data_IF_280136604453
#
_entry.id   IF_280136604453
#
_cell.length_a   1.000
_cell.length_b   1.000
_cell.length_c   1.000
_cell.angle_alpha   90.00
_cell.angle_beta   90.00
_cell.angle_gamma   90.00
#
_symmetry.space_group_name_H-M   'P 1'
#
loop_
_entity.id
_entity.type
_entity.pdbx_description
1 polymer ?
#
# COMPACT_ATOMS: atom_id res chain seq x y z
N UNK A 1 6.07 -3.65 6.46
CA UNK A 1 5.62 -4.51 5.40
C UNK A 1 5.87 -4.41 4.04
N UNK A 2 6.74 -4.96 2.99
CA UNK A 2 6.70 -4.18 1.63
C UNK A 2 5.15 -4.65 0.85
N UNK A 3 4.68 -4.01 0.17
CA UNK A 3 3.48 -3.80 -0.44
C UNK A 3 2.53 -3.26 0.44
N UNK A 4 2.82 -3.10 2.33
CA UNK A 4 1.41 -2.71 2.90
C UNK A 4 0.71 -1.01 2.74
N UNK A 5 1.13 -0.71 1.75
CA UNK A 5 0.66 0.68 1.13
C UNK A 5 -1.08 0.02 0.65
N UNK A 6 -0.52 -1.25 -0.09
CA UNK A 6 -2.17 -2.00 -0.87
C UNK A 6 -2.88 -2.69 0.13
N UNK A 7 -3.19 -2.70 1.24
CA UNK A 7 -3.64 -3.93 2.44
C UNK A 7 -4.72 -2.24 2.53
N UNK A 8 -6.19 -2.95 2.78
CA UNK A 8 -7.19 -2.05 3.24
C UNK A 8 -7.40 -2.08 4.68
N UNK A 9 -7.67 -0.85 4.90
CA UNK A 9 -8.61 -1.17 6.52
C UNK A 9 -10.07 -1.31 6.90
N UNK A 10 -10.57 -2.32 7.07
CA UNK A 10 -11.84 -2.88 7.09
C UNK A 10 -12.51 -2.48 8.51
N UNK A 11 -13.46 -1.41 8.24
CA UNK A 11 -13.97 -0.84 9.44
C UNK A 11 -15.18 -2.40 9.74
N UNK A 12 -15.44 -2.47 10.70
CA UNK A 12 -16.64 -3.76 10.29
C UNK A 12 -17.79 -3.62 11.79
N UNK A 13 -18.46 -2.21 11.76
CA UNK A 13 -19.25 -1.87 12.29
C UNK A 13 -20.59 -1.83 11.33
N UNK A 14 -20.16 -2.07 10.09
CA UNK A 14 -21.18 -2.66 8.99
C UNK A 14 -21.06 -4.08 8.22
N UNK A 15 -21.36 -4.79 8.80
CA UNK A 15 -21.11 -6.27 8.06
C UNK A 15 -20.94 -6.51 6.34
N UNK A 16 -22.23 -5.23 5.64
CA UNK A 16 -22.60 -5.78 4.58
C UNK A 16 -21.55 -4.75 3.63
N UNK A 17 -20.76 -3.42 4.00
CA UNK A 17 -20.00 -2.90 3.49
C UNK A 17 -18.48 -3.40 3.85
N UNK A 18 -18.00 -3.76 5.23
CA UNK A 18 -17.31 -4.55 5.37
C UNK A 18 -16.76 -5.64 4.57
N UNK A 19 -17.65 -6.52 3.65
CA UNK A 19 -17.74 -7.62 3.33
C UNK A 19 -17.53 -7.31 1.88
N UNK A 20 -18.41 -6.16 1.12
CA UNK A 20 -17.51 -5.56 -0.10
C UNK A 20 -16.61 -5.26 0.10
N UNK A 21 -16.02 -4.98 0.58
CA UNK A 21 -14.38 -4.53 0.67
C UNK A 21 -13.31 -5.65 0.71
N UNK A 22 -13.76 -6.39 1.37
CA UNK A 22 -12.93 -8.30 1.62
C UNK A 22 -12.75 -8.64 0.11
N UNK A 23 -14.38 -8.25 -0.71
CA UNK A 23 -14.57 -9.18 -1.96
C UNK A 23 -13.95 -7.99 -3.20
N UNK A 24 -13.73 -6.79 -2.60
CA UNK A 24 -13.19 -6.04 -3.34
C UNK A 24 -11.69 -5.92 -3.52
N UNK A 25 -11.18 -5.77 -3.00
CA UNK A 25 -9.77 -6.10 -2.31
C UNK A 25 -9.44 -7.34 -2.30
N UNK A 26 -9.90 -8.28 -2.52
CA UNK A 26 -9.58 -10.08 -2.69
C UNK A 26 -8.45 -10.27 -1.34
N UNK A 27 -9.37 -9.28 -0.24
CA UNK A 27 -7.80 -9.88 0.64
C UNK A 27 -8.16 -11.73 1.08
N UNK A 28 -6.74 -11.64 0.78
CA UNK A 28 -6.62 -13.65 1.58
C UNK A 28 -6.13 -13.76 2.85
N UNK A 29 -5.71 -13.03 3.44
CA UNK A 29 -5.76 -12.43 4.61
C UNK A 29 -6.61 -11.54 6.11
N UNK A 30 -7.01 -11.94 6.60
CA UNK A 30 -7.91 -10.79 7.60
C UNK A 30 -7.20 -10.82 9.04
N UNK A 31 -6.42 -9.98 9.25
CA UNK A 31 -5.48 -9.12 10.28
C UNK A 31 -6.36 -8.83 11.34
N UNK A 32 -6.73 -9.25 12.17
CA UNK A 32 -6.97 -8.42 13.62
C UNK A 32 -6.55 -7.32 14.08
N UNK A 33 -6.62 -5.97 13.86
CA UNK A 33 -5.87 -5.08 14.14
C UNK A 33 -5.64 -4.72 16.00
N UNK A 34 -7.00 -5.07 16.40
CA UNK A 34 -7.93 -5.17 17.94
C UNK A 34 -8.72 -6.39 18.23
N UNK A 35 -8.27 -6.75 19.15
CA UNK A 35 -8.62 -7.74 20.16
C UNK A 35 -10.57 -7.88 20.73
N UNK A 36 -10.90 -7.08 19.72
CA UNK A 36 -12.45 -7.00 20.52
C UNK A 36 -13.10 -7.94 19.75
N UNK A 37 -14.01 -8.68 20.40
CA UNK A 37 -14.89 -9.31 20.14
C UNK A 37 -15.69 -8.93 18.85
N UNK A 38 -16.51 -8.21 17.96
CA UNK A 38 -16.82 -7.88 17.00
C UNK A 38 -15.82 -7.97 15.99
N UNK A 39 -14.06 -8.06 16.05
CA UNK A 39 -13.49 -7.75 14.81
C UNK A 39 -13.35 -9.58 14.56
N UNK A 40 -13.30 -10.23 15.69
CA UNK A 40 -13.62 -11.58 15.80
C UNK A 40 -14.27 -12.17 15.17
N UNK A 41 -15.71 -11.81 15.70
CA UNK A 41 -17.20 -11.97 15.03
C UNK A 41 -17.25 -12.10 13.27
N UNK A 42 -16.53 -11.22 13.18
CA UNK A 42 -16.42 -10.59 11.41
C UNK A 42 -15.64 -11.59 10.89
N UNK A 43 -13.97 -11.39 11.69
CA UNK A 43 -13.54 -12.58 10.92
C UNK A 43 -13.76 -14.31 11.13
N UNK A 44 -14.31 -14.64 11.75
CA UNK A 44 -15.51 -15.89 11.91
C UNK A 44 -15.91 -16.22 10.97
N UNK A 45 -16.78 -15.26 10.03
CA UNK A 45 -17.82 -15.48 9.15
C UNK A 45 -16.89 -15.59 7.62
N UNK A 46 -15.88 -15.29 7.48
CA UNK A 46 -14.84 -16.03 6.36
C UNK A 46 -13.92 -17.19 6.69
N UNK A 47 -14.67 -18.72 6.76
CA UNK A 47 -13.59 -19.42 7.15
C UNK A 47 -12.83 -19.95 6.11
N UNK A 48 -12.88 -19.28 5.01
CA UNK A 48 -11.95 -19.64 4.03
C UNK A 48 -10.75 -19.19 3.61
N UNK A 49 -10.45 -17.81 4.48
CA UNK A 49 -9.99 -16.79 4.80
C UNK A 49 -8.72 -17.27 6.02
N UNK A 50 -8.14 -18.65 6.22
CA UNK A 50 -7.82 -19.07 7.66
C UNK A 50 -6.78 -17.98 7.80
N UNK A 51 -6.38 -18.16 8.90
CA UNK A 51 -4.62 -17.66 9.89
C UNK A 51 -3.59 -18.24 8.87
N UNK A 52 -2.71 -17.90 8.17
CA UNK A 52 -1.75 -18.74 7.33
C UNK A 52 -0.67 -19.33 8.51
N UNK A 53 -0.39 -18.21 9.12
CA UNK A 53 1.04 -18.46 10.28
C UNK A 53 0.99 -18.92 11.22
N UNK A 54 2.20 -19.73 11.53
CA UNK A 54 1.48 -20.97 12.63
C UNK A 54 1.62 -19.70 14.21
N UNK A 55 2.03 -18.89 14.27
CA UNK A 55 1.97 -17.83 15.28
C UNK A 55 0.76 -16.56 14.91
N UNK A 56 0.51 -16.25 16.01
CA UNK A 56 -0.33 -14.69 15.71
C UNK A 56 0.25 -13.53 15.67
N UNK A 57 1.81 -13.31 15.67
CA UNK A 57 2.54 -12.36 15.69
C UNK A 57 3.05 -12.38 14.01
N UNK A 58 3.31 -11.25 13.66
CA UNK A 58 4.09 -10.98 12.40
C UNK A 58 5.40 -10.45 12.70
N UNK A 59 5.75 -10.49 14.38
CA UNK A 59 7.39 -10.20 14.52
C UNK A 59 7.11 -11.32 15.54
N UNK A 60 8.29 -12.91 15.27
CA UNK A 60 7.92 -13.79 16.49
C UNK A 60 9.54 -14.02 16.68
N UNK A 61 9.94 -14.25 18.27
CA UNK A 61 11.27 -14.65 19.00
C UNK A 61 11.99 -15.57 18.29
N UNK A 62 12.87 -15.45 17.75
CA UNK A 62 13.92 -16.82 17.75
C UNK A 62 14.34 -17.54 18.93
N UNK A 63 13.77 -16.77 19.77
CA UNK A 63 14.48 -18.28 21.50
C UNK A 63 15.68 -17.21 22.05
N UNK A 64 16.35 -16.06 21.25
CA UNK A 64 17.48 -15.50 22.02
C UNK A 64 16.96 -14.05 21.93
N UNK A 65 16.08 -13.50 22.31
CA UNK A 65 15.51 -12.27 22.54
C UNK A 65 15.73 -11.54 21.19
N UNK A 66 16.16 -11.98 19.64
CA UNK A 66 15.57 -11.40 18.78
C UNK A 66 14.26 -11.89 18.30
N UNK A 67 13.81 -11.07 17.56
CA UNK A 67 12.69 -11.10 16.65
C UNK A 67 12.72 -11.03 15.09
N UNK A 68 11.96 -12.01 14.41
CA UNK A 68 11.91 -11.87 13.24
C UNK A 68 10.76 -11.84 12.73
N UNK A 69 10.46 -10.49 11.34
CA UNK A 69 9.22 -10.41 10.79
C UNK A 69 9.21 -11.95 9.78
N UNK A 70 7.21 -12.57 10.29
CA UNK A 70 7.04 -13.32 9.08
C UNK A 70 6.66 -12.96 7.97
N UNK A 71 6.55 -11.80 7.59
CA UNK A 71 6.59 -11.59 6.35
C UNK A 71 7.38 -10.46 5.54
N UNK A 72 6.92 -10.55 4.20
CA UNK A 72 8.34 -9.75 3.35
C UNK A 72 7.97 -8.67 4.13
N UNK A 73 9.06 -7.88 4.31
CA UNK A 73 9.28 -6.64 4.86
C UNK A 73 10.75 -5.18 4.12
N UNK A 74 10.01 -4.42 4.94
CA UNK A 74 10.91 -3.44 3.85
C UNK A 74 12.40 -3.32 3.65
N UNK A 75 13.00 -4.63 4.34
CA UNK A 75 14.73 -4.83 4.39
C UNK A 75 15.00 -4.40 2.53
N UNK A 76 14.01 -5.52 1.82
CA UNK A 76 14.28 -6.03 0.65
C UNK A 76 14.37 -4.60 -0.63
N UNK A 77 13.41 -3.62 0.05
CA UNK A 77 13.11 -2.57 -1.05
C UNK A 77 14.83 -1.52 -0.84
N UNK A 78 15.07 -1.39 0.74
CA UNK A 78 16.05 -0.78 0.77
C UNK A 78 17.53 -1.25 0.55
N UNK A 79 17.77 -2.70 0.53
CA UNK A 79 19.06 -3.34 0.15
C UNK A 79 18.91 -2.95 -1.18
N UNK A 80 17.61 -2.94 -2.08
CA UNK A 80 18.09 -2.62 -3.28
C UNK A 80 18.12 -1.30 -4.07
N UNK A 81 17.71 -0.54 -3.04
CA UNK A 81 17.49 1.18 -3.19
C UNK A 81 19.54 1.20 -2.74
N UNK A 82 19.83 0.71 -1.87
CA UNK A 82 21.37 0.92 -1.41
C UNK A 82 22.78 0.12 -2.70
N UNK A 83 21.70 -1.05 -3.01
CA UNK A 83 22.67 -1.56 -4.39
C UNK A 83 22.89 -1.14 -5.48
N UNK A 84 21.74 -0.47 -6.01
CA UNK A 84 21.40 0.24 -7.34
C UNK A 84 22.19 1.91 -7.09
N UNK A 85 22.11 2.78 -5.87
CA UNK A 85 22.14 4.22 -5.61
C UNK A 85 23.24 4.30 -5.17
N UNK A 86 23.44 3.36 -3.83
CA UNK A 86 24.33 4.17 -2.90
C UNK A 86 26.36 2.93 -2.67
N UNK A 87 26.19 2.15 -3.08
CA UNK A 87 26.77 1.27 -2.54
C UNK A 87 28.27 1.35 -3.16
N UNK A 88 28.21 2.61 -4.51
CA UNK A 88 29.55 3.03 -4.91
C UNK A 88 29.13 3.92 -5.03
N UNK A 89 28.34 4.92 -4.38
CA UNK A 89 27.79 6.43 -5.05
C UNK A 89 27.81 7.53 -3.95
N UNK A 90 28.98 8.30 -3.69
CA UNK A 90 29.22 9.37 -2.67
C UNK A 90 28.16 10.37 -2.69
N UNK A 91 27.57 10.43 -3.63
CA UNK A 91 26.62 11.62 -4.44
C UNK A 91 25.49 11.20 -5.16
N UNK A 92 24.84 10.32 -3.94
CA UNK A 92 23.25 10.16 -4.95
C UNK A 92 22.27 11.00 -5.31
N UNK A 93 21.88 11.32 -6.36
CA UNK A 93 20.51 11.96 -6.66
C UNK A 93 19.13 11.75 -5.95
N UNK A 94 19.75 10.29 -5.30
CA UNK A 94 17.81 9.87 -4.06
C UNK A 94 17.93 10.47 -3.10
N UNK A 95 16.78 11.64 -2.69
CA UNK A 95 17.40 12.04 -1.10
C UNK A 95 15.95 10.71 -0.48
N UNK A 96 16.78 10.28 0.68
CA UNK A 96 15.52 9.65 1.57
C UNK A 96 15.56 10.23 2.84
N UNK A 97 14.29 10.41 3.06
CA UNK A 97 14.04 10.92 4.39
C UNK A 97 13.43 10.66 5.74
N UNK A 98 13.50 10.47 6.95
CA UNK A 98 12.99 10.27 7.86
C UNK A 98 12.31 11.46 8.55
N UNK A 99 10.68 11.36 8.83
CA UNK A 99 9.46 12.55 9.46
C UNK A 99 9.54 12.17 10.35
N UNK A 100 9.99 12.91 11.59
CA UNK A 100 9.48 12.95 12.91
C UNK A 100 8.33 13.58 13.22
N UNK A 101 7.39 13.26 14.01
CA UNK A 101 6.33 14.37 13.92
C UNK A 101 5.73 14.01 15.91
N UNK A 102 5.31 14.61 16.87
CA UNK A 102 5.00 14.52 18.14
C UNK A 102 3.60 13.63 17.75
N UNK A 103 3.54 13.06 18.76
CA UNK A 103 2.24 11.80 18.89
C UNK A 103 0.92 13.14 19.10
N UNK A 104 1.20 14.38 19.37
CA UNK A 104 -0.08 14.92 20.05
C UNK A 104 -0.24 16.18 18.52
N UNK A 105 0.46 15.84 17.79
CA UNK A 105 0.12 16.70 16.22
C UNK A 105 -1.20 16.18 16.21
N UNK A 106 -2.33 17.37 15.29
CA UNK A 106 -3.68 16.63 15.22
C UNK A 106 -3.30 16.18 13.79
N UNK A 107 -2.33 16.15 13.45
CA UNK A 107 -2.49 15.22 11.93
C UNK A 107 -1.30 14.32 11.46
N UNK A 108 -1.28 13.59 13.10
CA UNK A 108 -0.47 12.63 13.42
C UNK A 108 -0.81 11.34 12.26
N UNK A 109 -2.05 11.02 12.47
CA UNK A 109 -2.42 9.58 11.83
C UNK A 109 -2.53 10.00 10.02
N UNK A 110 -2.71 11.11 9.60
CA UNK A 110 -2.22 11.76 8.16
C UNK A 110 -0.77 11.70 7.50
N UNK A 111 -0.17 12.21 8.74
CA UNK A 111 1.45 11.59 8.34
C UNK A 111 2.07 10.35 8.65
N UNK A 112 0.84 9.62 9.37
CA UNK A 112 1.56 8.42 9.04
C UNK A 112 1.19 7.63 7.72
N UNK A 113 0.16 7.93 7.49
CA UNK A 113 -0.54 7.51 6.08
C UNK A 113 0.55 8.07 5.62
N UNK A 114 0.72 9.30 5.02
CA UNK A 114 1.43 9.48 3.97
C UNK A 114 2.90 9.81 3.88
N UNK A 115 3.40 9.76 5.02
CA UNK A 115 5.02 9.47 5.19
C UNK A 115 5.82 8.36 5.56
N UNK A 116 4.48 7.62 6.80
CA UNK A 116 4.98 6.13 7.16
C UNK A 116 5.61 6.46 8.22
N UNK A 117 6.54 5.62 9.02
CA UNK A 117 6.61 5.38 10.25
C UNK A 117 7.10 3.81 10.21
N UNK A 118 8.15 3.34 11.01
CA UNK A 118 8.53 1.93 11.78
C UNK A 118 8.18 1.97 13.30
N UNK A 119 7.61 1.12 13.75
CA UNK A 119 7.74 0.44 15.56
C UNK A 119 9.40 0.53 15.50
N UNK A 120 9.32 0.45 16.90
CA UNK A 120 10.50 0.35 17.60
C UNK A 120 11.48 -1.11 17.01
N UNK A 121 12.95 -1.34 17.31
CA UNK A 121 13.35 -2.04 16.85
C UNK A 121 12.94 -3.39 18.28
N UNK A 122 12.81 -2.52 19.57
CA UNK A 122 12.05 -3.47 20.21
C UNK A 122 11.18 -4.50 20.16
N UNK A 123 10.23 -3.67 18.99
CA UNK A 123 8.57 -4.28 18.63
C UNK A 123 8.69 -5.34 17.32
N UNK A 124 9.56 -4.92 16.72
CA UNK A 124 10.42 -5.47 15.33
C UNK A 124 11.63 -6.90 15.38
N UNK A 125 11.89 -6.45 16.25
CA UNK A 125 13.62 -7.25 16.43
C UNK A 125 15.01 -6.38 15.48
N UNK A 126 14.34 -5.26 14.37
CA UNK A 126 14.95 -4.86 13.07
C UNK A 126 14.80 -3.22 13.63
N UNK A 127 16.20 -2.77 14.18
CA UNK A 127 16.38 -0.97 13.80
C UNK A 127 16.47 -0.39 12.34
N UNK A 128 15.13 -0.44 11.42
CA UNK A 128 14.69 -0.09 10.23
C UNK A 128 15.50 1.45 9.90
N UNK A 129 15.21 2.72 11.12
CA UNK A 129 15.74 3.57 11.26
C UNK A 129 17.26 3.75 10.89
N UNK A 130 18.08 2.75 12.05
CA UNK A 130 19.12 2.63 11.32
C UNK A 130 20.14 2.04 10.24
N UNK A 131 18.99 0.96 9.89
CA UNK A 131 19.30 0.74 7.92
C UNK A 131 19.45 2.05 7.44
N UNK A 132 18.45 2.62 7.21
CA UNK A 132 18.27 3.54 6.71
C UNK A 132 19.38 5.01 6.70
N UNK A 133 19.44 5.38 7.97
CA UNK A 133 20.95 6.00 7.88
C UNK A 133 21.82 5.57 7.60
N UNK A 134 22.45 4.45 7.25
CA UNK A 134 23.64 3.71 7.51
C UNK A 134 23.79 3.42 5.88
N UNK A 135 22.41 2.66 5.58
CA UNK A 135 22.41 2.04 3.91
C UNK A 135 22.31 3.43 3.06
N UNK A 136 21.26 4.27 3.60
CA UNK A 136 20.85 5.05 2.21
C UNK A 136 20.87 6.51 2.87
N UNK A 137 22.15 6.97 3.58
CA UNK A 137 21.72 8.09 4.39
C UNK A 137 21.30 8.97 4.54
N UNK A 138 19.50 8.50 5.43
CA UNK A 138 18.65 9.02 5.09
C UNK A 138 18.65 10.42 6.25
N UNK A 139 18.20 11.48 5.73
CA UNK A 139 17.86 12.61 6.68
C UNK A 139 16.82 13.03 7.44
N UNK A 140 16.79 13.11 8.84
CA UNK A 140 16.14 13.54 9.30
C UNK A 140 15.40 14.82 9.24
N UNK A 141 13.81 15.36 9.45
CA UNK A 141 13.16 16.06 9.22
C UNK A 141 11.98 16.15 10.37
N UNK A 142 12.47 17.18 11.11
CA UNK A 142 11.09 17.02 12.31
C UNK A 142 10.20 18.03 11.59
N UNK A 143 8.49 17.69 11.68
CA UNK A 143 7.97 18.15 11.47
C UNK A 143 6.83 18.88 12.80
N UNK A 144 7.05 20.30 12.86
CA UNK A 144 6.43 21.07 13.89
C UNK A 144 5.02 21.13 13.86
N UNK A 145 3.83 20.98 15.12
CA UNK A 145 2.51 20.98 14.71
C UNK A 145 2.14 22.26 14.69
N UNK A 146 2.98 23.90 14.70
CA UNK A 146 2.36 24.93 14.83
C UNK A 146 3.51 25.76 13.24
N UNK A 147 3.65 24.61 12.64
CA UNK A 147 4.45 25.35 11.25
C UNK A 147 4.01 24.14 9.73
N UNK A 148 4.10 24.49 8.80
CA UNK A 148 3.45 24.81 7.69
C UNK A 148 4.21 23.33 7.35
N UNK A 149 3.10 22.59 6.48
CA UNK A 149 3.88 21.19 6.35
C UNK A 149 5.40 21.28 5.15
N UNK A 150 6.31 20.49 5.42
CA UNK A 150 7.44 20.36 4.64
C UNK A 150 6.51 20.30 3.39
N UNK A 151 7.00 20.74 2.32
CA UNK A 151 7.03 20.94 0.68
C UNK A 151 7.73 19.50 0.39
N UNK A 152 6.68 18.23 -0.15
CA UNK A 152 6.94 16.65 -0.54
C UNK A 152 7.41 16.87 -2.04
N UNK A 153 8.58 17.53 -2.27
CA UNK A 153 9.15 17.04 -3.54
C UNK A 153 8.80 15.17 -4.32
N UNK A 154 8.78 15.49 -5.25
CA UNK A 154 8.91 13.91 -6.26
C UNK A 154 10.33 13.30 -5.87
N UNK A 155 11.24 13.86 -5.57
CA UNK A 155 12.39 13.55 -5.42
C UNK A 155 12.85 13.11 -3.83
N UNK A 156 11.77 13.61 -3.21
CA UNK A 156 12.27 13.00 -1.78
C UNK A 156 11.89 12.17 -1.49
N UNK A 157 11.57 10.85 -0.86
CA UNK A 157 11.48 9.48 -0.58
C UNK A 157 11.49 9.20 0.84
N UNK A 158 10.58 9.33 1.48
CA UNK A 158 9.15 8.78 2.59
C UNK A 158 9.60 7.60 3.11
N UNK A 159 9.60 7.29 3.94
CA UNK A 159 9.72 5.86 4.60
C UNK A 159 7.99 5.11 3.94
N UNK A 160 7.15 5.61 3.93
CA UNK A 160 6.22 5.15 3.13
C UNK A 160 6.33 4.60 1.37
N UNK A 161 7.49 5.20 1.14
CA UNK A 161 7.69 5.15 -0.49
C UNK A 161 8.27 3.68 -0.48
N UNK A 162 8.72 3.06 -0.10
CA UNK A 162 9.24 1.90 0.37
C UNK A 162 8.29 0.77 0.10
N UNK A 163 7.19 0.47 1.48
CA UNK A 163 5.77 0.13 0.79
C UNK A 163 5.32 -0.34 -0.43
N UNK A 164 5.70 0.97 -1.65
CA UNK A 164 5.62 0.73 -2.87
C UNK A 164 6.58 0.31 -3.85
N UNK A 165 8.01 0.99 -3.45
CA UNK A 165 8.98 0.61 -3.99
C UNK A 165 9.80 -0.85 -4.92
N UNK A 166 9.74 -0.64 -6.27
CA UNK A 166 10.16 -2.00 -6.58
C UNK A 166 8.75 -3.09 -7.49
N UNK A 167 7.39 -2.67 -7.01
CA UNK A 167 5.89 -3.32 -6.97
C UNK A 167 5.36 -2.75 -8.63
N UNK A 168 4.93 -3.71 -8.97
CA UNK A 168 4.36 -3.82 -10.25
C UNK A 168 2.78 -3.67 -10.68
N UNK A 169 2.23 -2.59 -10.97
CA UNK A 169 0.63 -2.87 -10.91
C UNK A 169 0.35 -3.56 -12.40
N UNK A 170 -0.73 -4.63 -12.04
CA UNK A 170 -0.76 -5.41 -13.23
C UNK A 170 -1.66 -5.36 -14.75
N UNK A 171 -1.21 -5.22 -15.85
CA UNK A 171 -1.65 -4.22 -16.64
C UNK A 171 -3.07 -4.76 -17.12
N UNK A 172 -3.95 -5.85 -16.62
CA UNK A 172 -5.40 -5.82 -16.90
C UNK A 172 -6.02 -4.93 -15.91
N UNK A 173 -5.81 -4.63 -14.79
CA UNK A 173 -7.00 -3.58 -13.88
C UNK A 173 -6.35 -1.91 -14.18
N UNK A 174 -7.36 -1.32 -14.96
CA UNK A 174 -7.69 0.20 -15.08
C UNK A 174 -8.38 0.68 -14.82
N UNK A 175 -7.80 1.38 -13.48
CA UNK A 175 -8.60 2.10 -12.46
C UNK A 175 -9.07 3.58 -13.50
N UNK A 176 -10.07 3.66 -14.00
CA UNK A 176 -10.83 4.51 -14.62
C UNK A 176 -11.09 5.74 -13.77
N UNK A 177 -11.43 5.35 -12.28
CA UNK A 177 -11.39 6.30 -11.61
C UNK A 177 -10.03 6.87 -10.74
N UNK A 178 -9.03 5.92 -10.56
CA UNK A 178 -7.88 6.02 -10.03
C UNK A 178 -7.22 7.49 -10.18
N UNK A 179 -7.72 8.65 -10.34
CA UNK A 179 -6.93 9.93 -10.87
C UNK A 179 -6.52 9.99 -9.76
N UNK A 180 -5.41 10.83 -9.65
CA UNK A 180 -4.45 11.77 -8.56
C UNK A 180 -4.99 13.12 -8.26
N UNK A 181 -4.99 13.20 -7.49
CA UNK A 181 -5.52 14.36 -6.92
C UNK A 181 -5.25 14.07 -4.92
N UNK A 182 -6.69 15.31 -4.70
CA UNK A 182 -7.27 16.04 -3.29
C UNK A 182 -8.06 14.82 -2.72
N UNK A 183 -7.74 14.07 -1.49
CA UNK A 183 -8.59 14.09 -0.26
C UNK A 183 -9.00 14.82 0.44
N UNK A 184 -10.42 15.77 0.37
CA UNK A 184 -10.54 16.40 1.65
C UNK A 184 -11.53 15.69 2.40
N UNK A 185 -10.65 15.72 3.63
CA UNK A 185 -11.57 15.55 5.12
C UNK A 185 -11.30 15.71 6.06
N UNK A 186 -11.61 15.58 7.21
CA UNK A 186 -11.38 16.47 8.18
C UNK A 186 -10.49 15.31 9.07
N UNK A 187 -9.26 15.70 9.98
CA UNK A 187 -7.99 14.66 10.54
C UNK A 187 -8.76 13.90 11.78
N UNK A 188 -9.93 14.45 12.37
CA UNK A 188 -10.36 14.19 13.59
C UNK A 188 -11.42 13.17 13.38
N UNK A 189 -12.17 12.58 11.55
CA UNK A 189 -13.16 11.81 11.35
C UNK A 189 -12.62 10.54 10.96
N UNK A 190 -13.03 9.47 11.72
CA UNK A 190 -12.57 8.34 11.18
C UNK A 190 -12.83 7.54 10.03
N UNK A 191 -14.03 8.19 9.69
CA UNK A 191 -13.96 7.58 7.87
C UNK A 191 -13.50 8.34 7.14
N UNK A 192 -12.89 9.65 7.45
CA UNK A 192 -12.05 10.33 6.47
C UNK A 192 -10.53 9.44 6.20
N UNK A 193 -10.41 9.35 7.34
CA UNK A 193 -9.00 9.05 7.72
C UNK A 193 -9.04 7.10 7.20
N UNK A 194 -10.10 6.51 7.33
CA UNK A 194 -9.89 5.01 6.49
C UNK A 194 -10.17 5.16 4.93
N UNK A 195 -11.07 6.21 4.30
CA UNK A 195 -11.35 6.29 2.97
C UNK A 195 -9.94 6.93 2.24
N UNK A 196 -9.12 7.40 2.70
CA UNK A 196 -8.17 8.11 2.74
C UNK A 196 -7.26 7.21 2.27
N UNK A 197 -7.07 6.20 3.27
CA UNK A 197 -6.13 5.01 3.59
C UNK A 197 -6.91 4.17 2.52
N UNK A 198 -7.68 4.06 2.07
CA UNK A 198 -8.42 2.75 1.25
C UNK A 198 -8.30 2.66 -0.10
N UNK A 199 -8.46 4.27 -0.50
CA UNK A 199 -8.05 4.87 -1.69
C UNK A 199 -6.41 5.04 -2.06
N UNK A 200 -5.58 5.14 -1.37
CA UNK A 200 -4.41 5.01 -1.82
C UNK A 200 -3.96 3.98 -1.52
N UNK A 201 -4.66 2.83 -0.93
CA UNK A 201 -4.71 1.18 -1.17
C UNK A 201 -4.71 0.85 -2.34
N UNK A 202 -5.49 1.74 -2.98
CA UNK A 202 -5.88 1.16 -4.40
C UNK A 202 -5.05 1.91 -5.70
N UNK A 203 -3.67 2.20 -5.30
CA UNK A 203 -2.78 2.76 -5.91
C UNK A 203 -3.26 4.22 -6.17
N UNK A 204 -4.31 4.55 -5.74
CA UNK A 204 -4.46 6.16 -6.43
C UNK A 204 -3.04 7.22 -5.78
N UNK A 205 -3.13 8.12 -6.06
CA UNK A 205 -1.92 9.22 -5.85
C UNK A 205 -3.34 10.30 -5.41
N UNK A 206 -2.91 10.46 -3.71
CA UNK A 206 -3.52 11.62 -2.68
C UNK A 206 -2.59 12.37 -1.86
N UNK A 207 -2.74 13.18 -1.88
CA UNK A 207 -2.90 14.45 -0.85
C UNK A 207 -4.02 14.41 -0.29
N UNK A 208 -3.87 14.46 1.49
CA UNK A 208 -5.14 14.72 2.16
C UNK A 208 -4.99 15.98 2.42
N UNK A 209 -6.11 16.64 2.61
CA UNK A 209 -6.55 18.20 3.19
C UNK A 209 -7.65 18.52 3.89
N UNK A 210 -7.37 19.13 5.18
CA UNK A 210 -8.45 19.42 5.77
C UNK A 210 -8.54 20.84 6.03
N UNK A 211 -9.29 21.42 5.24
CA UNK A 211 -9.64 22.88 5.65
C UNK A 211 -9.58 23.41 7.08
N UNK A 212 -9.43 22.76 8.35
CA UNK A 212 -9.19 23.38 9.44
C UNK A 212 -8.28 23.55 9.47
N UNK A 213 -7.07 23.01 8.94
CA UNK A 213 -5.78 23.21 8.78
C UNK A 213 -5.22 23.77 7.74
N UNK A 214 -5.76 24.47 7.11
CA UNK A 214 -5.12 24.97 5.64
C UNK A 214 -4.08 25.74 5.85
N UNK A 215 -3.63 26.21 6.76
CA UNK A 215 -2.22 27.58 6.93
C UNK A 215 -1.22 26.11 6.96
N UNK A 216 -1.55 24.85 7.59
CA UNK A 216 -0.60 23.79 7.39
C UNK A 216 -0.45 23.07 5.96
N UNK A 217 -1.19 23.03 5.38
CA UNK A 217 -1.18 22.28 4.24
C UNK A 217 -1.18 23.14 3.12
N UNK A 218 -1.36 24.27 2.77
CA UNK A 218 -1.49 25.42 1.56
C UNK A 218 0.27 25.23 0.99
N UNK A 219 1.41 25.11 1.60
CA UNK A 219 2.24 25.30 0.75
C UNK A 219 2.48 24.04 -0.19
N UNK A 220 2.80 23.05 0.62
CA UNK A 220 2.37 21.73 -0.05
C UNK A 220 1.06 21.19 -0.98
N UNK A 221 -0.10 22.06 -0.88
CA UNK A 221 -0.67 21.38 -2.02
C UNK A 221 -0.87 22.36 -3.03
N UNK A 222 -0.34 23.73 -2.89
CA UNK A 222 -0.13 24.13 -3.95
C UNK A 222 0.94 23.63 -4.94
N UNK A 223 2.26 23.18 -4.39
CA UNK A 223 3.08 22.71 -4.71
C UNK A 223 2.73 20.95 -5.69
N UNK A 224 1.65 20.49 -5.23
CA UNK A 224 1.64 18.99 -5.34
C UNK A 224 0.30 19.58 -6.60
N UNK A 225 -0.51 20.36 -6.38
CA UNK A 225 -1.21 20.73 -7.63
C UNK A 225 -0.59 21.29 -9.04
N UNK A 226 0.55 22.23 -8.46
CA UNK A 226 1.42 22.88 -9.62
C UNK A 226 1.86 21.13 -10.08
N UNK A 227 2.69 20.08 -9.69
CA UNK A 227 2.93 18.84 -10.35
C UNK A 227 2.04 18.16 -10.94
N UNK A 228 0.85 18.08 -10.31
CA UNK A 228 0.10 17.45 -10.68
C UNK A 228 -0.29 17.91 -11.99
N UNK A 229 -0.58 20.11 -12.33
CA UNK A 229 -0.67 20.22 -13.74
C UNK A 229 -0.08 20.23 -14.69
N UNK A 230 1.44 20.33 -14.51
CA UNK A 230 2.40 19.76 -15.19
C UNK A 230 3.02 18.39 -15.74
N UNK A 231 1.78 17.72 -15.22
CA UNK A 231 1.68 16.16 -15.89
C UNK A 231 1.58 16.25 -17.18
N UNK A 232 2.31 15.51 -18.16
CA UNK A 232 2.27 15.37 -19.73
C UNK A 232 1.14 15.02 -19.77
N UNK A 233 -0.04 15.71 -20.79
CA UNK A 233 -1.53 14.89 -21.31
C UNK A 233 -1.81 13.41 -21.94
N UNK A 234 -2.34 13.30 -20.50
CA UNK A 234 -3.02 11.29 -21.14
C UNK A 234 -3.47 11.53 -22.33
N UNK A 235 -3.86 9.92 -23.04
CA UNK A 235 -4.80 10.06 -23.66
C UNK A 235 -5.86 10.37 -24.00
N UNK A 236 -6.70 11.28 -22.67
CA UNK A 236 -8.03 11.45 -22.63
C UNK A 236 -7.95 12.80 -21.49
N UNK A 237 -8.77 13.78 -22.02
CA UNK A 237 -8.67 14.83 -20.91
C UNK A 237 -8.94 14.52 -20.09
N UNK A 238 -10.20 13.58 -19.83
CA UNK A 238 -10.21 13.29 -18.11
C UNK A 238 -9.21 12.76 -17.34
N UNK A 239 -7.90 12.01 -18.14
CA UNK A 239 -7.15 11.88 -17.33
C UNK A 239 -5.98 12.94 -17.00
N UNK A 240 -6.35 14.14 -17.41
CA UNK A 240 -5.58 15.28 -17.27
C UNK A 240 -6.20 15.98 -16.09
N UNK A 241 -7.40 15.49 -15.47
CA UNK A 241 -8.24 16.21 -14.50
C UNK A 241 -7.19 16.24 -13.05
N UNK A 242 -7.76 17.04 -12.23
CA UNK A 242 -7.16 16.72 -10.71
C UNK A 242 -8.52 16.49 -10.12
N UNK A 243 -8.56 15.56 -9.48
CA UNK A 243 -9.79 14.95 -9.05
C UNK A 243 -9.53 14.92 -7.61
N UNK A 244 -11.24 16.03 -6.89
CA UNK A 244 -10.88 16.37 -5.38
C UNK A 244 -12.12 14.90 -4.87
N UNK A 245 -11.55 14.45 -4.09
CA UNK A 245 -12.11 13.05 -3.28
C UNK A 245 -13.08 13.40 -2.12
N UNK A 246 -14.45 13.53 -1.82
CA UNK A 246 -15.26 14.44 -1.01
C UNK A 246 -16.11 13.01 -0.23
N UNK A 247 -15.89 12.70 1.09
CA UNK A 247 -17.08 11.73 1.52
C UNK A 247 -18.50 12.70 1.89
N UNK A 248 -19.48 12.09 2.08
CA UNK A 248 -21.03 12.77 2.26
C UNK A 248 -20.67 13.45 3.16
N UNK A 249 -19.95 13.52 4.60
CA UNK A 249 -19.91 14.76 5.22
C UNK A 249 -18.97 16.21 4.82
N UNK A 250 -18.57 15.94 3.86
CA UNK A 250 -17.70 16.86 2.93
C UNK A 250 -18.51 17.60 2.06
N UNK A 251 -19.47 17.16 1.78
CA UNK A 251 -20.45 17.62 0.52
C UNK A 251 -20.54 19.44 0.83
N UNK A 252 -20.48 19.51 -0.21
CA UNK A 252 -20.26 21.59 -0.69
C UNK A 252 -19.13 22.08 0.13
N UNK A 253 -18.16 21.70 0.34
CA UNK A 253 -17.08 22.28 0.59
C UNK A 253 -16.47 23.05 -0.09
N UNK A 254 -15.43 24.17 0.06
CA UNK A 254 -15.23 25.19 -0.64
C UNK A 254 -14.58 25.07 -1.35
N UNK A 255 -14.26 24.27 -2.93
CA UNK A 255 -12.98 23.92 -3.84
C UNK A 255 -12.44 24.79 -4.57
N UNK A 256 -12.74 26.35 -4.15
CA UNK A 256 -12.18 27.35 -4.93
C UNK A 256 -10.66 27.33 -4.83
N UNK A 257 -10.24 27.09 -3.66
CA UNK A 257 -9.17 26.87 -3.52
C UNK A 257 -7.88 26.05 -4.38
N UNK A 258 -8.57 24.87 -5.18
CA UNK A 258 -8.18 24.14 -5.93
C UNK A 258 -7.89 24.42 -7.25
N UNK A 259 -8.44 25.32 -7.71
CA UNK A 259 -8.42 26.18 -9.05
C UNK A 259 -9.24 25.48 -10.09
N UNK A 260 -8.75 25.61 -10.94
CA UNK A 260 -9.23 25.18 -12.46
C UNK A 260 -8.60 24.17 -13.13
N UNK A 261 -9.16 22.78 -13.84
CA UNK A 261 -8.75 21.54 -14.28
C UNK A 261 -8.98 20.72 -13.22
N UNK A 262 -10.34 21.00 -12.10
CA UNK A 262 -10.52 19.85 -11.38
C UNK A 262 -11.94 18.91 -11.90
N UNK A 263 -12.48 17.62 -11.00
CA UNK A 263 -13.16 16.94 -11.27
C UNK A 263 -13.46 16.53 -9.72
N UNK A 264 -14.96 16.16 -9.57
CA UNK A 264 -15.18 16.11 -8.37
C UNK A 264 -15.61 14.62 -8.46
N UNK A 265 -15.21 13.20 -7.01
CA UNK A 265 -15.96 12.66 -6.77
C UNK A 265 -16.20 12.06 -5.68
N UNK A 266 -17.37 12.03 -5.61
CA UNK A 266 -18.43 11.67 -4.47
C UNK A 266 -17.99 10.30 -4.01
N UNK A 267 -17.72 10.02 -2.50
CA UNK A 267 -17.19 8.46 -1.84
C UNK A 267 -18.02 8.35 -0.68
N UNK A 268 -18.90 7.48 -1.12
CA UNK A 268 -19.85 6.46 -0.50
C UNK A 268 -19.63 5.20 -0.40
N UNK A 269 -20.32 4.58 0.26
CA UNK A 269 -20.33 3.35 0.52
C UNK A 269 -20.54 2.11 -1.20
N UNK A 270 -21.58 3.03 -1.74
CA UNK A 270 -21.83 2.37 -2.86
C UNK A 270 -20.64 2.39 -4.04
N UNK A 271 -20.07 3.35 -3.89
CA UNK A 271 -18.44 4.06 -4.86
C UNK A 271 -17.98 2.98 -4.48
N UNK A 272 -17.77 1.92 -3.74
CA UNK A 272 -16.85 0.68 -3.16
C UNK A 272 -17.10 -0.55 -3.92
N UNK A 273 -17.50 -0.49 -5.16
CA UNK A 273 -18.48 -1.72 -5.98
C UNK A 273 -17.69 -2.31 -6.73
N UNK A 274 -16.33 -2.38 -7.44
CA UNK A 274 -15.30 -2.98 -8.30
C UNK A 274 -15.59 -2.14 -9.68
N UNK A 275 -16.70 -0.95 -9.92
CA UNK A 275 -16.98 -0.53 -11.17
C UNK A 275 -16.31 0.99 -10.91
N UNK A 276 -16.92 1.82 -10.12
CA UNK A 276 -16.23 3.02 -10.02
C UNK A 276 -14.62 3.17 -9.55
N UNK A 277 -14.65 2.26 -8.21
CA UNK A 277 -13.51 1.83 -7.99
C UNK A 277 -12.63 0.68 -7.89
N UNK A 278 -11.80 0.82 -8.57
CA UNK A 278 -10.58 -0.74 -9.22
C UNK A 278 -9.76 -1.02 -8.28
N UNK A 279 -9.55 -1.50 -7.73
CA UNK A 279 -8.39 -2.40 -6.69
C UNK A 279 -7.65 -3.12 -7.76
N UNK A 280 -6.17 -2.73 -8.14
CA UNK A 280 -4.81 -2.88 -8.51
C UNK A 280 -4.63 -4.57 -8.15
N UNK A 281 -4.03 -5.54 -8.88
CA UNK A 281 -3.51 -6.22 -8.55
C UNK A 281 -1.83 -5.65 -8.71
N UNK A 282 -0.97 -5.81 -7.37
CA UNK A 282 0.42 -5.41 -7.52
C UNK A 282 1.02 -6.77 -7.10
N UNK A 283 2.21 -6.78 -7.70
CA UNK A 283 3.12 -7.59 -7.96
C UNK A 283 4.99 -7.62 -7.60
N UNK A 284 5.94 -7.89 -7.19
CA UNK A 284 7.20 -8.19 -7.02
C UNK A 284 7.66 -9.07 -8.61
N UNK A 285 7.13 -9.85 -9.05
CA UNK A 285 7.49 -10.37 -10.24
C UNK A 285 6.54 -11.11 -11.03
N UNK A 286 6.85 -11.69 -12.40
CA UNK A 286 5.53 -12.52 -12.90
C UNK A 286 6.72 -13.88 -13.67
N UNK A 287 6.79 -14.64 -13.91
CA UNK A 287 7.25 -15.48 -14.76
C UNK A 287 6.44 -17.02 -15.15
N UNK A 288 6.18 -17.40 -16.19
CA UNK A 288 5.96 -18.37 -16.59
C UNK A 288 6.61 -19.62 -16.76
N UNK A 289 6.02 -20.49 -15.94
CA UNK A 289 6.68 -21.80 -15.85
C UNK A 289 5.86 -23.11 -16.76
N UNK A 290 6.20 -24.36 -17.13
CA UNK A 290 5.56 -24.87 -17.62
C UNK A 290 4.92 -26.04 -16.38
N UNK A 291 3.83 -26.74 -16.65
CA UNK A 291 3.08 -27.44 -15.55
C UNK A 291 2.84 -28.83 -15.86
N UNK A 292 2.97 -29.80 -15.23
CA UNK A 292 2.54 -31.14 -15.10
C UNK A 292 1.14 -31.29 -14.56
N UNK A 293 0.18 -31.27 -15.34
CA UNK A 293 -1.13 -32.27 -14.99
C UNK A 293 -1.67 -33.22 -15.28
N UNK A 294 -1.91 -34.01 -13.99
CA UNK A 294 -1.92 -35.10 -13.63
C UNK A 294 -3.29 -35.63 -13.09
N UNK A 295 -3.65 -37.11 -12.94
CA UNK A 295 -4.84 -37.44 -12.30
C UNK A 295 -4.62 -38.01 -10.18
N UNK A 296 -4.75 -37.10 -9.63
CA UNK A 296 -4.65 -37.63 -8.02
C UNK A 296 -5.20 -38.75 -7.94
N UNK A 297 -4.84 -39.83 -7.09
CA UNK A 297 -6.03 -40.43 -5.98
C UNK A 297 -7.56 -39.79 -5.70
N UNK A 298 -8.47 -40.17 -6.24
CA UNK A 298 -9.56 -39.80 -6.12
C UNK A 298 -10.52 -38.79 -6.99
N UNK A 299 -9.70 -39.12 -8.75
CA UNK A 299 -10.11 -38.14 -9.81
C UNK A 299 -9.69 -36.54 -9.85
N UNK A 300 -9.11 -36.26 -9.05
CA UNK A 300 -9.20 -34.72 -9.18
C UNK A 300 -7.73 -34.34 -10.05
N UNK A 301 -7.65 -33.12 -11.12
CA UNK A 301 -6.31 -32.72 -11.71
C UNK A 301 -5.30 -32.16 -11.08
N UNK A 302 -4.60 -32.91 -10.68
CA UNK A 302 -3.55 -32.67 -9.76
C UNK A 302 -2.18 -31.37 -10.65
N UNK A 303 -1.82 -30.49 -10.61
CA UNK A 303 -1.04 -29.60 -11.57
C UNK A 303 0.31 -29.36 -10.25
N UNK A 304 1.33 -29.83 -11.02
CA UNK A 304 2.61 -29.59 -10.25
C UNK A 304 3.70 -28.70 -11.25
N UNK A 305 4.50 -27.68 -11.09
CA UNK A 305 5.03 -27.18 -11.31
C UNK A 305 6.34 -26.46 -10.43
N UNK A 306 7.36 -25.90 -11.17
CA UNK A 306 8.95 -25.06 -9.98
C UNK A 306 8.18 -24.41 -9.95
N UNK A 307 8.56 -23.91 -8.48
CA UNK A 307 8.69 -22.27 -8.49
C UNK A 307 9.27 -21.12 -9.02
N UNK A 308 9.33 -20.34 -9.86
CA UNK A 308 10.77 -19.35 -10.36
C UNK A 308 11.07 -19.08 -8.86
N UNK A 309 12.55 -18.47 -9.35
CA UNK A 309 13.50 -17.87 -8.20
C UNK A 309 12.82 -16.46 -7.34
N UNK A 310 13.15 -16.86 -6.33
CA UNK A 310 12.57 -15.21 -5.04
C UNK A 310 12.81 -14.30 -5.92
N UNK A 311 11.95 -13.26 -5.68
CA UNK A 311 12.27 -12.10 -6.50
C UNK A 311 12.87 -10.87 -5.64
N UNK A 312 13.47 -11.41 -4.33
CA UNK A 312 14.32 -10.67 -2.96
C UNK A 312 15.42 -11.99 -2.76
N UNK A 313 15.89 -10.71 -1.58
CA UNK A 313 17.76 -11.49 -0.82
C UNK A 313 17.03 -12.60 -0.56
N UNK A 314 18.63 -13.79 -0.28
CA UNK A 314 17.94 -15.52 -0.10
C UNK A 314 18.88 -14.98 0.98
N UNK A 315 19.41 -14.52 2.06
CA UNK A 315 20.06 -14.36 3.09
C UNK A 315 19.65 -15.37 3.94
N UNK A 316 20.23 -16.27 4.88
CA UNK A 316 19.56 -17.16 5.96
C UNK A 316 18.13 -16.55 6.55
N UNK A 317 18.96 -15.84 7.52
CA UNK A 317 18.02 -15.37 8.10
C UNK A 317 16.57 -14.62 7.34
N UNK A 318 16.29 -14.53 6.37
CA UNK A 318 15.31 -14.69 5.65
C UNK A 318 14.59 -15.25 4.81
N UNK A 319 14.65 -16.69 5.16
CA UNK A 319 14.01 -17.93 4.75
C UNK A 319 12.94 -18.25 5.87
N UNK A 320 12.89 -17.49 6.61
CA UNK A 320 11.82 -17.58 7.65
C UNK A 320 10.39 -16.47 7.40
N UNK A 321 10.95 -15.39 6.36
CA UNK A 321 9.83 -14.63 5.89
C UNK A 321 8.45 -15.54 4.74
N UNK A 322 7.10 -15.24 5.15
CA UNK A 322 6.64 -15.89 4.20
C UNK A 322 6.11 -14.89 2.93
N UNK A 323 5.47 -15.42 1.88
CA UNK A 323 5.01 -14.73 0.84
C UNK A 323 4.14 -15.43 -0.21
N UNK A 324 3.18 -14.84 -1.54
CA UNK A 324 2.31 -15.32 -1.85
C UNK A 324 2.50 -15.87 -3.28
N UNK A 325 2.13 -16.71 -3.73
CA UNK A 325 2.17 -16.71 -5.22
C UNK A 325 1.09 -17.42 -5.69
N UNK A 326 0.21 -16.40 -6.44
CA UNK A 326 -0.35 -16.86 -7.08
C UNK A 326 -0.43 -17.40 -8.60
N UNK A 327 -1.39 -18.50 -8.78
CA UNK A 327 -1.73 -19.13 -9.69
C UNK A 327 -2.72 -18.78 -10.85
N UNK A 328 -2.42 -18.20 -12.20
CA UNK A 328 -3.15 -17.47 -13.14
C UNK A 328 -3.28 -18.88 -14.19
N UNK A 329 -4.35 -20.01 -14.64
CA UNK A 329 -4.10 -20.59 -15.95
C UNK A 329 -4.92 -19.83 -16.98
N UNK A 330 -3.60 -18.82 -17.79
CA UNK A 330 -4.12 -18.03 -19.02
C UNK A 330 -4.72 -19.40 -20.14
N UNK A 331 -5.77 -20.24 -20.02
CA UNK A 331 -6.06 -21.06 -21.26
C UNK A 331 -6.89 -20.27 -21.73
N UNK A 332 -6.04 -19.50 -23.24
CA UNK A 332 -6.37 -19.34 -24.79
C UNK A 332 -6.64 -20.44 -25.16
N UNK A 333 -7.80 -21.53 -25.16
CA UNK A 333 -7.75 -22.65 -25.68
C UNK A 333 -7.38 -22.03 -27.54
N UNK A 334 -6.46 -22.36 -27.35
CA UNK A 334 -6.02 -22.68 -29.62
C UNK A 334 -4.99 -24.01 -29.39
N UNK A 335 -5.06 -25.03 -29.42
CA UNK A 335 -3.75 -25.65 -29.53
C UNK A 335 -2.49 -25.72 -29.11
N UNK A 336 -2.00 -25.22 -27.97
CA UNK A 336 -0.94 -25.31 -27.56
C UNK A 336 -0.80 -24.52 -26.04
N UNK A 337 -0.74 -25.54 -24.99
CA UNK A 337 -0.71 -25.35 -23.86
C UNK A 337 0.60 -24.17 -22.89
N UNK A 338 0.21 -23.33 -23.42
CA UNK A 338 1.17 -22.50 -22.56
C UNK A 338 0.52 -22.08 -21.37
N UNK A 339 0.55 -22.34 -20.03
CA UNK A 339 0.70 -21.91 -18.90
C UNK A 339 0.84 -20.52 -18.49
N UNK A 340 0.78 -19.20 -18.36
CA UNK A 340 1.42 -18.24 -17.49
C UNK A 340 1.23 -17.79 -15.95
N UNK A 341 2.33 -17.74 -15.67
CA UNK A 341 2.41 -17.42 -13.96
C UNK A 341 2.70 -16.25 -13.65
N UNK A 342 2.15 -16.15 -12.69
CA UNK A 342 2.14 -14.50 -11.89
C UNK A 342 2.17 -14.52 -10.53
N UNK A 343 3.88 -14.56 -9.67
CA UNK A 343 4.17 -14.68 -8.88
C UNK A 343 3.58 -12.84 -7.91
N UNK A 344 2.04 -12.99 -7.71
CA UNK A 344 1.39 -11.97 -7.64
C UNK A 344 1.21 -12.10 -5.88
N UNK A 345 2.07 -11.29 -4.76
CA UNK A 345 1.77 -10.86 -3.19
C UNK A 345 0.43 -10.71 -2.98
N UNK A 346 -0.16 -11.41 -1.90
CA UNK A 346 -1.16 -10.96 -1.43
C UNK A 346 -1.57 -12.53 -0.25
N UNK A 347 -1.67 -11.91 0.68
CA UNK A 347 -1.36 -12.64 1.92
C UNK A 347 -1.77 -13.97 1.75
N UNK A 348 -0.94 -15.13 1.74
CA UNK A 348 -1.50 -16.67 2.32
C UNK A 348 -1.68 -16.63 3.62
#
# INVERSE_FOLDING_TARGET
MWGGRYNPLIPVDDFDFASSLVRLFRVDVLWPVSKDDDVKKFIDRFPYLPNPFFHEELFVSDGNGNRDPRIVDIYHPIRRLYEEHFKNNLSSDTTVTIFEWKAEDPLADVLLATLGAFPTADATGTDYISLLRRDLSAKTVVINPDEPLPQFSGEVWPVSAFSRGFIQQHYQIQNYWGHPGVYVGRVDNFEDQITFWNLRATNTSLMFYDPSYASRFEPSLMMWLEDLRSRPSGRFESENSITIWLGDQMAGSDISIFGQGISLNDVCKETWNGFNIKVPYMYFSEASVLAVIGESTGGFPRMSFQLPPKPFFEDEKLYVQCMIVSVDSRTRSLAMNKLHFRSLLYLN
#
